data_IF_557065457766
#
_entry.id   IF_557065457766
#
_cell.length_a   1.000
_cell.length_b   1.000
_cell.length_c   1.000
_cell.angle_alpha   90.00
_cell.angle_beta   90.00
_cell.angle_gamma   90.00
#
_symmetry.space_group_name_H-M   'P 1'
#
loop_
_entity.id
_entity.type
_entity.pdbx_description
1 polymer ?
#
# COMPACT_ATOMS: atom_id res chain seq x y z
N UNK A 1 -13.04 -5.30 6.43
CA UNK A 1 -13.02 -6.67 5.62
C UNK A 1 -14.13 -6.28 4.31
N UNK A 2 -15.25 -6.04 4.43
CA UNK A 2 -16.00 -5.82 3.22
C UNK A 2 -15.49 -4.73 1.90
N UNK A 3 -15.10 -3.68 3.03
CA UNK A 3 -14.29 -2.71 2.05
C UNK A 3 -12.94 -2.95 0.83
N UNK A 4 -12.26 -3.88 1.80
CA UNK A 4 -10.71 -3.76 0.96
C UNK A 4 -11.31 -5.34 -0.08
N UNK A 5 -12.08 -6.15 0.22
CA UNK A 5 -12.86 -7.73 -0.48
C UNK A 5 -13.57 -6.43 -2.29
N UNK A 6 -14.13 -5.31 -1.70
CA UNK A 6 -14.62 -4.86 -2.67
C UNK A 6 -13.03 -3.89 -3.99
N UNK A 7 -12.39 -3.31 -3.19
CA UNK A 7 -11.59 -2.81 -3.65
C UNK A 7 -10.40 -3.91 -4.41
N UNK A 8 -10.18 -5.34 -3.90
CA UNK A 8 -9.40 -6.00 -4.46
C UNK A 8 -9.83 -6.47 -5.67
N UNK A 9 -11.43 -6.65 -5.51
CA UNK A 9 -12.40 -7.00 -6.67
C UNK A 9 -12.16 -5.87 -7.83
N UNK A 10 -12.34 -4.68 -7.53
CA UNK A 10 -12.33 -3.37 -8.71
C UNK A 10 -11.21 -3.34 -9.25
N UNK A 11 -9.83 -4.18 -8.33
CA UNK A 11 -8.48 -4.08 -9.28
C UNK A 11 -8.36 -5.15 -10.43
N UNK A 12 -9.21 -5.93 -10.06
CA UNK A 12 -8.80 -7.14 -11.04
C UNK A 12 -9.74 -7.03 -12.29
N UNK A 13 -9.63 -7.21 -13.70
CA UNK A 13 -10.52 -7.73 -14.36
C UNK A 13 -11.63 -8.59 -14.46
N UNK A 14 -12.34 -8.44 -14.95
CA UNK A 14 -13.36 -9.50 -15.30
C UNK A 14 -13.02 -11.09 -15.87
N UNK A 15 -11.95 -11.25 -16.38
CA UNK A 15 -11.38 -12.66 -16.91
C UNK A 15 -10.50 -13.05 -15.21
N UNK A 16 -10.20 -12.58 -14.51
CA UNK A 16 -9.60 -13.44 -13.59
C UNK A 16 -11.23 -12.98 -12.53
N UNK A 17 -11.56 -14.53 -11.61
CA UNK A 17 -12.22 -15.08 -10.73
C UNK A 17 -11.50 -14.49 -10.00
N UNK A 18 -12.29 -14.32 -8.59
CA UNK A 18 -11.86 -13.66 -7.26
C UNK A 18 -12.53 -14.47 -6.26
N UNK A 19 -11.80 -15.21 -5.24
CA UNK A 19 -12.26 -16.43 -4.47
C UNK A 19 -11.72 -15.62 -3.09
N UNK A 20 -12.53 -14.57 -2.20
CA UNK A 20 -11.93 -14.80 -0.73
C UNK A 20 -12.48 -15.09 0.18
N UNK A 21 -12.45 -15.74 1.01
CA UNK A 21 -12.72 -17.11 1.91
C UNK A 21 -12.08 -16.82 3.68
N UNK A 22 -12.69 -16.33 4.55
CA UNK A 22 -12.03 -16.95 6.05
C UNK A 22 -12.70 -17.71 6.81
N UNK A 23 -11.68 -18.37 6.81
CA UNK A 23 -12.22 -20.25 8.19
C UNK A 23 -11.55 -20.47 8.83
N UNK A 24 -12.23 -21.03 10.36
CA UNK A 24 -11.73 -20.94 11.66
C UNK A 24 -11.96 -20.29 12.43
N UNK A 25 -11.81 -20.41 13.48
CA UNK A 25 -12.13 -20.07 14.93
C UNK A 25 -11.38 -18.31 15.16
N UNK A 26 -11.87 -17.33 15.68
CA UNK A 26 -11.49 -16.25 15.74
C UNK A 26 -10.13 -15.80 16.91
N UNK A 27 -8.95 -15.79 15.63
CA UNK A 27 -8.14 -15.99 16.11
C UNK A 27 -8.06 -14.40 16.48
N UNK A 28 -7.63 -13.69 17.21
CA UNK A 28 -6.98 -11.89 17.10
C UNK A 28 -5.62 -11.78 16.84
N UNK A 29 -4.55 -10.81 15.74
CA UNK A 29 -3.71 -10.80 15.18
C UNK A 29 -2.83 -9.29 15.72
N UNK A 30 -2.05 -8.88 16.34
CA UNK A 30 -2.19 -7.23 16.19
C UNK A 30 -1.25 -7.24 15.56
N UNK A 31 -1.72 -6.42 14.41
CA UNK A 31 -1.46 -5.64 12.98
C UNK A 31 -1.43 -4.52 12.71
N UNK A 32 -0.79 -3.65 12.10
CA UNK A 32 -1.29 -2.10 11.75
C UNK A 32 -1.80 -2.86 10.42
N UNK A 33 -3.87 -2.67 10.67
CA UNK A 33 -4.54 -2.85 9.39
C UNK A 33 -4.19 -2.04 7.68
N UNK A 34 -3.46 -0.98 8.00
CA UNK A 34 -3.16 -0.19 6.41
C UNK A 34 -1.97 -1.06 6.51
N UNK A 35 -1.33 -1.38 7.00
CA UNK A 35 0.29 -2.38 5.99
C UNK A 35 -0.30 -3.60 6.37
N UNK A 36 -1.29 -4.15 6.44
CA UNK A 36 -1.85 -5.55 6.05
C UNK A 36 -2.85 -5.40 4.78
N UNK A 37 -3.23 -4.52 4.79
CA UNK A 37 -4.00 -3.88 3.69
C UNK A 37 -3.28 -3.44 2.48
N UNK A 38 -2.42 -3.07 2.42
CA UNK A 38 -1.06 -2.63 1.24
C UNK A 38 -0.80 -3.60 1.02
N UNK A 39 -0.40 -4.54 1.67
CA UNK A 39 0.16 -5.73 1.46
C UNK A 39 -0.36 -6.84 0.74
N UNK A 40 -2.04 -7.20 0.96
CA UNK A 40 -2.98 -7.77 0.41
C UNK A 40 -2.97 -7.13 -1.34
N UNK A 41 -2.96 -5.81 -1.43
CA UNK A 41 -2.97 -5.53 -2.32
C UNK A 41 -1.87 -5.71 -3.20
N UNK A 42 -0.91 -5.11 -2.42
CA UNK A 42 0.45 -5.75 -4.01
C UNK A 42 0.77 -7.47 -3.69
N UNK A 43 0.06 -8.10 -3.42
CA UNK A 43 -0.33 -9.26 -4.01
C UNK A 43 -0.91 -9.57 -4.83
N UNK A 44 -2.67 -9.20 -4.19
CA UNK A 44 -3.28 -8.54 -5.52
C UNK A 44 -3.06 -8.28 -7.31
N UNK A 45 -2.21 -7.22 -6.83
CA UNK A 45 -1.45 -6.86 -8.04
C UNK A 45 -0.39 -7.32 -9.19
N UNK A 46 0.56 -7.96 -7.79
CA UNK A 46 1.47 -9.45 -8.58
C UNK A 46 0.35 -10.56 -9.14
N UNK A 47 -0.54 -10.94 -8.69
CA UNK A 47 -1.38 -12.05 -8.98
C UNK A 47 -2.11 -11.50 -10.41
N UNK A 48 -2.51 -10.43 -10.57
CA UNK A 48 -2.98 -9.67 -11.72
C UNK A 48 -2.11 -9.79 -13.01
N UNK A 49 -0.95 -9.63 -12.86
CA UNK A 49 -0.01 -9.23 -13.93
C UNK A 49 0.81 -10.48 -14.05
N UNK A 50 0.23 -11.38 -13.09
CA UNK A 50 1.17 -12.85 -13.90
C UNK A 50 -0.26 -13.81 -14.56
N UNK A 51 -1.18 -13.18 -14.31
CA UNK A 51 -2.40 -13.71 -14.91
C UNK A 51 -3.21 -13.28 -16.39
N UNK A 52 -2.34 -12.79 -17.36
CA UNK A 52 -2.72 -11.76 -18.33
C UNK A 52 -3.74 -12.58 -19.09
N UNK A 53 -3.82 -13.69 -19.28
CA UNK A 53 -4.85 -14.34 -19.93
C UNK A 53 -6.06 -14.47 -19.23
N UNK A 54 -6.49 -14.48 -18.32
CA UNK A 54 -7.28 -14.43 -17.06
C UNK A 54 -6.61 -15.92 -16.57
N UNK A 55 -7.49 -16.14 -15.20
CA UNK A 55 -7.12 -16.93 -14.47
C UNK A 55 -7.98 -17.29 -12.84
N UNK A 56 -7.76 -17.52 -12.01
CA UNK A 56 -7.77 -17.59 -10.62
C UNK A 56 -7.30 -17.07 -9.47
N UNK A 57 -8.20 -16.04 -8.56
CA UNK A 57 -7.21 -15.71 -8.01
C UNK A 57 -8.03 -15.91 -6.43
N UNK A 58 -7.04 -16.97 -5.73
CA UNK A 58 -7.89 -17.52 -4.61
C UNK A 58 -7.27 -16.47 -2.99
N UNK A 59 -7.87 -16.02 -2.00
CA UNK A 59 -7.31 -15.53 -0.85
C UNK A 59 -8.09 -15.95 0.12
N UNK A 60 -7.03 -16.63 1.15
CA UNK A 60 -7.82 -17.42 2.65
C UNK A 60 -7.14 -16.92 3.33
N UNK A 61 -7.75 -17.05 4.60
CA UNK A 61 -7.66 -16.65 5.69
C UNK A 61 -7.88 -17.61 6.59
N UNK A 62 -7.02 -18.44 7.62
CA UNK A 62 -7.34 -19.68 8.39
C UNK A 62 -6.39 -19.43 9.96
N UNK A 63 -6.76 -20.08 10.68
CA UNK A 63 -5.84 -20.30 11.87
C UNK A 63 -4.92 -21.73 12.00
N UNK A 64 -4.06 -21.35 12.51
CA UNK A 64 -2.97 -22.51 12.19
C UNK A 64 -2.64 -22.67 13.84
N UNK A 65 -2.75 -23.98 14.55
CA UNK A 65 -1.89 -24.47 15.38
C UNK A 65 -1.14 -25.38 15.24
N UNK A 66 -0.29 -25.36 16.31
CA UNK A 66 1.01 -26.39 16.64
C UNK A 66 1.55 -26.92 15.28
N UNK A 67 1.68 -26.61 14.01
CA UNK A 67 2.26 -27.13 13.14
C UNK A 67 3.82 -26.87 13.06
N UNK A 68 4.42 -27.77 12.12
CA UNK A 68 5.92 -26.94 11.51
C UNK A 68 5.99 -25.80 11.53
N UNK A 69 4.59 -25.07 10.48
CA UNK A 69 4.76 -23.80 10.40
C UNK A 69 4.71 -22.62 11.16
N UNK A 70 4.00 -22.99 11.90
CA UNK A 70 4.20 -22.06 13.44
C UNK A 70 5.51 -22.35 14.47
N UNK A 71 6.30 -23.36 14.10
CA UNK A 71 7.47 -23.27 14.85
C UNK A 71 8.35 -22.27 14.50
N UNK A 72 8.44 -21.93 12.96
CA UNK A 72 9.45 -21.06 12.43
C UNK A 72 8.72 -19.69 13.29
N UNK A 73 8.27 -19.25 13.41
CA UNK A 73 7.64 -18.09 13.86
C UNK A 73 8.90 -17.43 14.95
N UNK A 74 9.80 -16.49 14.75
CA UNK A 74 10.19 -16.14 16.10
C UNK A 74 9.70 -15.96 17.09
N UNK A 75 10.01 -17.02 18.08
CA UNK A 75 9.75 -16.67 19.61
C UNK A 75 8.38 -17.64 19.71
N UNK A 76 8.02 -18.29 18.96
CA UNK A 76 6.32 -19.29 19.80
C UNK A 76 7.30 -20.19 20.15
N UNK A 77 6.42 -20.35 21.39
CA UNK A 77 6.45 -21.54 22.37
C UNK A 77 5.59 -22.86 22.08
N UNK A 78 5.76 -23.66 22.24
CA UNK A 78 5.33 -25.18 22.41
C UNK A 78 3.79 -24.65 22.33
N UNK A 79 2.79 -24.49 21.35
CA UNK A 79 1.30 -24.56 21.81
C UNK A 79 0.91 -23.20 21.13
N UNK A 80 1.81 -21.65 20.54
CA UNK A 80 1.40 -20.48 19.76
C UNK A 80 1.00 -21.12 18.94
N UNK A 81 -0.19 -20.14 18.96
CA UNK A 81 -0.98 -20.47 17.39
C UNK A 81 -0.91 -19.17 16.13
N UNK A 82 -0.84 -19.50 15.11
CA UNK A 82 -1.21 -18.12 13.86
C UNK A 82 -2.16 -18.13 13.06
N UNK A 83 -2.57 -16.54 12.49
CA UNK A 83 -3.22 -16.65 11.63
C UNK A 83 -2.60 -17.23 10.36
N UNK A 84 -2.76 -17.76 9.30
CA UNK A 84 -2.30 -17.94 8.04
C UNK A 84 -3.25 -16.89 7.35
N UNK A 85 -2.63 -16.38 5.89
CA UNK A 85 -3.23 -15.53 5.56
C UNK A 85 -2.83 -16.09 3.51
N UNK A 86 -3.37 -16.35 2.72
CA UNK A 86 -2.80 -17.69 1.95
C UNK A 86 -3.39 -16.53 0.54
N UNK A 87 -2.64 -16.45 -0.40
CA UNK A 87 -2.55 -16.00 -1.62
C UNK A 87 -1.80 -16.88 -2.94
N UNK A 88 -2.97 -17.39 -3.58
CA UNK A 88 -3.07 -18.03 -4.80
C UNK A 88 -3.30 -17.40 -5.96
N UNK A 89 -2.78 -17.56 -7.10
CA UNK A 89 -3.18 -17.36 -8.24
C UNK A 89 -2.75 -18.59 -9.25
N UNK A 90 -3.02 -18.29 -10.36
CA UNK A 90 -3.31 -19.55 -11.52
C UNK A 90 -2.32 -18.74 -12.64
N UNK A 91 -1.22 -18.23 -12.67
CA UNK A 91 -0.65 -17.14 -13.22
C UNK A 91 0.58 -17.97 -14.08
N UNK A 92 1.30 -17.29 -14.44
CA UNK A 92 2.57 -17.72 -15.30
C UNK A 92 3.60 -18.30 -14.22
N UNK A 93 3.51 -18.02 -12.99
CA UNK A 93 4.46 -19.07 -12.07
C UNK A 93 6.03 -18.06 -11.91
N UNK A 94 6.74 -18.56 -11.27
CA UNK A 94 8.31 -18.30 -11.34
C UNK A 94 9.45 -19.44 -11.49
N UNK A 95 10.57 -18.73 -11.95
CA UNK A 95 11.34 -19.54 -11.71
C UNK A 95 12.19 -19.42 -10.46
N UNK A 96 13.22 -20.50 -10.60
CA UNK A 96 13.90 -20.78 -9.14
C UNK A 96 14.56 -19.30 -8.75
N UNK A 97 15.03 -19.08 -10.01
CA UNK A 97 16.25 -17.92 -10.31
C UNK A 97 15.67 -16.73 -9.29
N UNK A 98 14.41 -16.33 -10.12
CA UNK A 98 13.04 -15.44 -9.77
C UNK A 98 12.99 -15.21 -7.90
N UNK A 99 12.12 -16.60 -7.67
CA UNK A 99 12.07 -17.30 -6.69
C UNK A 99 13.26 -16.36 -5.11
N UNK A 100 14.24 -16.94 -5.98
CA UNK A 100 15.68 -16.18 -4.90
C UNK A 100 15.35 -14.95 -4.71
N UNK A 101 15.13 -14.18 -5.61
CA UNK A 101 15.64 -12.56 -5.39
C UNK A 101 14.30 -12.15 -5.60
N UNK A 102 13.08 -12.46 -5.33
CA UNK A 102 11.93 -11.93 -5.73
C UNK A 102 11.37 -10.75 -4.37
N UNK A 103 12.34 -11.12 -3.02
CA UNK A 103 12.41 -9.92 -2.01
C UNK A 103 13.46 -8.97 -1.71
N UNK A 104 14.32 -8.92 -2.82
CA UNK A 104 15.65 -8.52 -3.14
C UNK A 104 14.93 -6.83 -3.36
N UNK A 105 15.01 -5.36 -3.11
CA UNK A 105 14.72 -4.01 -3.28
C UNK A 105 15.11 -4.08 -4.46
N UNK A 106 14.22 -3.40 -5.37
CA UNK A 106 14.13 -2.87 -6.86
C UNK A 106 13.92 -4.33 -7.74
N UNK A 107 14.20 -5.40 -7.41
CA UNK A 107 14.50 -6.38 -8.20
C UNK A 107 12.56 -6.73 -9.26
N UNK A 108 12.87 -6.31 -10.29
CA UNK A 108 11.88 -6.61 -10.69
C UNK A 108 12.04 -7.67 -12.39
N UNK A 109 11.26 -8.38 -12.74
CA UNK A 109 11.06 -8.97 -14.26
C UNK A 109 10.29 -8.23 -15.13
N UNK A 110 9.76 -7.46 -14.75
CA UNK A 110 8.70 -6.29 -15.38
C UNK A 110 9.21 -4.92 -15.74
N UNK A 111 9.65 -4.28 -17.07
CA UNK A 111 10.25 -2.88 -17.09
C UNK A 111 9.58 -1.98 -16.50
N UNK A 112 8.05 -2.06 -16.49
CA UNK A 112 7.57 -0.51 -15.82
C UNK A 112 7.08 -0.89 -13.97
N UNK A 113 7.99 -2.05 -13.76
CA UNK A 113 8.11 -1.90 -11.97
C UNK A 113 8.73 -1.89 -11.71
N UNK A 114 8.98 -0.70 -10.44
CA UNK A 114 10.36 -0.66 -9.64
C UNK A 114 10.77 -1.85 -9.08
N UNK A 115 10.15 -2.68 -8.79
CA UNK A 115 10.51 -3.80 -8.06
C UNK A 115 10.38 -4.25 -5.89
N UNK A 116 9.71 -3.14 -5.98
CA UNK A 116 9.29 -2.30 -4.34
C UNK A 116 8.30 -3.61 -3.64
N UNK A 117 7.22 -4.17 -4.61
CA UNK A 117 5.89 -4.65 -4.02
C UNK A 117 5.95 -5.76 -3.38
N UNK A 118 6.65 -6.58 -3.41
CA UNK A 118 7.34 -7.95 -2.50
C UNK A 118 7.94 -7.57 -1.39
N UNK A 119 8.97 -6.79 -1.79
CA UNK A 119 9.79 -5.97 -0.26
C UNK A 119 9.24 -5.46 0.88
N UNK A 120 8.31 -5.06 0.22
CA UNK A 120 6.92 -4.32 1.21
C UNK A 120 6.03 -4.90 1.81
N UNK A 121 5.71 -6.22 1.20
CA UNK A 121 5.10 -7.25 1.86
C UNK A 121 6.35 -8.03 2.75
N UNK A 122 7.23 -8.61 2.65
CA UNK A 122 8.69 -8.89 3.67
C UNK A 122 8.65 -8.00 4.78
N UNK A 123 8.82 -6.58 4.52
CA UNK A 123 9.17 -5.88 5.75
C UNK A 123 7.57 -5.68 6.14
N UNK A 124 6.27 -5.37 6.14
CA UNK A 124 5.45 -5.87 6.65
C UNK A 124 5.38 -6.90 7.12
N UNK A 125 5.88 -7.73 6.62
CA UNK A 125 5.10 -9.38 7.44
C UNK A 125 6.07 -9.50 8.92
N UNK A 126 7.47 -9.10 8.40
CA UNK A 126 8.63 -9.19 9.97
C UNK A 126 8.46 -7.96 10.71
N UNK A 127 7.69 -6.75 10.53
CA UNK A 127 7.84 -6.27 11.12
C UNK A 127 6.45 -6.50 12.63
N UNK A 128 5.14 -7.29 12.06
CA UNK A 128 4.59 -7.92 12.68
C UNK A 128 4.90 -9.51 13.40
N UNK A 129 6.56 -9.86 13.24
CA UNK A 129 6.68 -11.21 13.85
C UNK A 129 6.75 -12.25 12.79
N UNK A 130 5.70 -11.96 11.99
CA UNK A 130 5.50 -13.34 10.83
C UNK A 130 6.60 -13.69 10.15
N UNK A 131 5.66 -14.71 9.56
CA UNK A 131 7.14 -15.78 8.13
C UNK A 131 6.10 -15.13 6.70
N UNK A 132 6.92 -15.73 5.83
CA UNK A 132 6.35 -15.76 4.35
C UNK A 132 6.98 -16.67 4.40
N UNK A 133 6.24 -17.55 3.12
CA UNK A 133 6.46 -18.38 2.54
C UNK A 133 6.50 -18.50 0.98
N UNK A 134 6.78 -19.22 0.34
CA UNK A 134 6.51 -18.78 -1.19
C UNK A 134 6.79 -20.50 -2.41
N UNK A 135 5.63 -21.18 -2.76
CA UNK A 135 5.40 -22.09 -3.58
C UNK A 135 5.08 -21.03 -5.20
N UNK A 136 6.19 -21.66 -5.80
CA UNK A 136 5.77 -21.37 -7.30
C UNK A 136 6.41 -22.07 -8.67
N UNK A 137 5.45 -22.49 -9.44
CA UNK A 137 6.28 -23.16 -10.80
C UNK A 137 6.02 -22.24 -11.60
N UNK A 138 7.03 -22.21 -12.96
CA UNK A 138 6.47 -21.85 -14.43
C UNK A 138 5.51 -22.44 -14.83
N UNK A 139 4.94 -21.69 -15.38
CA UNK A 139 3.28 -21.87 -15.89
C UNK A 139 2.35 -22.51 -15.04
N UNK A 140 2.46 -22.68 -13.70
CA UNK A 140 1.43 -23.39 -12.73
C UNK A 140 1.34 -22.68 -11.59
N UNK A 141 1.13 -21.36 -11.72
CA UNK A 141 1.08 -19.88 -10.67
C UNK A 141 1.87 -19.90 -9.41
N UNK A 142 1.42 -19.09 -8.21
CA UNK A 142 2.16 -18.62 -6.99
C UNK A 142 1.20 -18.80 -6.08
N UNK A 143 1.48 -19.51 -5.16
CA UNK A 143 1.28 -19.35 -4.16
C UNK A 143 1.86 -18.52 -2.50
N UNK A 144 1.23 -17.77 -2.18
CA UNK A 144 2.18 -17.17 -1.05
C UNK A 144 1.13 -17.37 0.25
N UNK A 145 1.86 -17.49 1.60
CA UNK A 145 1.35 -17.86 2.57
C UNK A 145 2.14 -17.26 3.74
N UNK A 146 1.08 -16.69 4.28
CA UNK A 146 1.86 -15.77 5.25
C UNK A 146 1.38 -15.83 6.76
N UNK A 147 2.27 -16.36 7.87
CA UNK A 147 1.89 -16.59 9.01
C UNK A 147 2.15 -15.40 10.10
N UNK A 148 1.04 -14.92 10.51
CA UNK A 148 1.34 -13.84 11.90
C UNK A 148 0.89 -14.62 13.00
N UNK A 149 1.92 -14.25 14.22
CA UNK A 149 1.73 -14.85 15.62
C UNK A 149 0.23 -13.98 15.88
N UNK A 150 -0.77 -14.91 16.44
CA UNK A 150 -1.97 -14.98 17.38
C UNK A 150 -1.47 -14.05 18.61
N UNK A 151 -2.50 -13.45 19.29
CA UNK A 151 -2.60 -13.23 20.33
C UNK A 151 -3.59 -14.23 21.28
N UNK A 152 -3.22 -14.04 22.67
CA UNK A 152 -3.75 -14.80 23.23
C UNK A 152 -5.41 -14.37 23.64
N UNK A 153 -7.00 -14.27 23.21
CA UNK A 153 -8.11 -14.18 23.26
C UNK A 153 -8.07 -13.28 24.58
N UNK A 154 -8.49 -12.23 24.58
CA UNK A 154 -8.91 -11.18 25.91
C UNK A 154 -7.34 -10.23 26.38
N UNK A 155 -6.39 -10.83 25.40
CA UNK A 155 -5.27 -9.42 25.57
C UNK A 155 -5.37 -8.42 24.59
N UNK A 156 -6.43 -8.37 23.61
CA UNK A 156 -6.58 -7.57 22.77
C UNK A 156 -7.27 -5.99 23.56
N UNK A 157 -6.76 -5.42 23.62
CA UNK A 157 -7.87 -3.96 24.42
C UNK A 157 -8.77 -3.94 23.42
N UNK A 158 -10.07 -4.50 23.60
CA UNK A 158 -11.47 -4.33 22.97
C UNK A 158 -11.79 -2.78 22.73
N UNK A 159 -10.84 -1.85 22.15
CA UNK A 159 -11.80 -0.80 22.28
C UNK A 159 -10.62 -0.29 20.59
N UNK A 160 -11.42 -0.22 19.44
CA UNK A 160 -11.57 0.36 18.37
C UNK A 160 -10.86 2.17 19.45
N UNK A 161 -9.56 1.51 19.11
CA UNK A 161 -8.44 3.03 19.42
C UNK A 161 -9.71 3.81 18.64
N UNK A 162 -10.20 4.72 19.15
CA UNK A 162 -10.74 5.98 18.87
C UNK A 162 -9.75 6.54 18.97
N UNK A 163 -8.87 6.85 17.55
CA UNK A 163 -8.24 7.66 17.07
C UNK A 163 -8.82 8.94 17.02
N UNK A 164 -8.14 10.31 17.67
CA UNK A 164 -8.03 11.46 18.01
C UNK A 164 -8.59 11.62 16.26
N UNK A 165 -9.80 12.44 16.31
CA UNK A 165 -10.32 12.54 15.26
C UNK A 165 -9.75 13.56 14.29
N UNK A 166 -8.34 13.39 13.88
CA UNK A 166 -7.75 14.17 12.99
C UNK A 166 -9.01 14.91 11.85
N UNK A 167 -9.27 15.80 12.05
CA UNK A 167 -10.61 17.10 11.92
C UNK A 167 -10.65 16.54 10.37
N UNK A 168 -12.05 16.24 10.08
CA UNK A 168 -12.53 15.90 9.10
C UNK A 168 -12.09 17.42 8.12
N UNK A 169 -11.45 16.67 7.18
CA UNK A 169 -11.44 17.99 6.21
C UNK A 169 -12.58 18.40 5.06
N UNK A 170 -12.45 19.16 4.50
CA UNK A 170 -13.60 19.83 2.94
C UNK A 170 -12.68 20.22 2.50
N UNK A 171 -11.39 19.50 2.42
CA UNK A 171 -10.70 20.76 1.12
C UNK A 171 -10.20 20.09 0.20
N UNK A 172 -10.19 20.66 -1.08
CA UNK A 172 -9.55 19.75 -1.78
C UNK A 172 -8.23 19.74 -1.96
N UNK A 173 -7.94 18.60 -2.47
CA UNK A 173 -6.33 18.03 -2.66
C UNK A 173 -6.05 17.82 -3.46
N UNK A 174 -4.97 17.88 -4.57
CA UNK A 174 -4.59 17.64 -5.88
C UNK A 174 -3.53 16.40 -5.50
N UNK A 175 -3.31 14.73 -5.75
CA UNK A 175 -2.78 13.97 -5.67
C UNK A 175 -2.41 13.57 -7.13
N UNK A 176 -1.09 13.48 -6.86
CA UNK A 176 -0.36 13.30 -7.90
C UNK A 176 0.77 12.16 -7.61
N UNK A 177 0.19 10.76 -8.43
CA UNK A 177 1.11 9.65 -8.31
C UNK A 177 1.02 8.83 -9.42
N UNK A 178 2.03 8.72 -10.27
CA UNK A 178 2.21 7.68 -11.30
C UNK A 178 1.67 6.39 -10.88
N UNK A 179 2.28 6.01 -9.80
CA UNK A 179 2.03 4.43 -9.48
C UNK A 179 0.57 4.15 -9.12
N UNK A 180 -0.14 3.58 -9.99
CA UNK A 180 -1.87 3.31 -9.92
C UNK A 180 -2.03 2.55 -8.23
N UNK A 181 -1.27 1.58 -7.69
CA UNK A 181 -1.59 1.28 -6.47
C UNK A 181 -1.16 2.36 -5.56
N UNK A 182 -0.56 3.08 -5.13
CA UNK A 182 -0.28 4.25 -3.87
C UNK A 182 -1.06 5.20 -4.90
N UNK A 183 -1.43 5.71 -5.55
CA UNK A 183 -2.13 6.76 -6.00
C UNK A 183 -3.67 6.09 -5.34
N UNK A 184 -4.06 4.95 -5.87
CA UNK A 184 -5.62 4.47 -5.20
C UNK A 184 -5.52 4.42 -3.61
N UNK A 185 -4.46 3.88 -3.16
CA UNK A 185 -4.77 4.03 -1.75
C UNK A 185 -4.53 5.29 -1.02
N UNK A 186 -4.02 5.68 -1.54
CA UNK A 186 -3.81 7.63 -0.78
C UNK A 186 -5.02 8.32 -1.06
N UNK A 187 -5.91 7.85 -2.39
CA UNK A 187 -7.06 9.23 -2.90
C UNK A 187 -7.95 8.30 -1.81
N UNK A 188 -7.89 7.08 -1.72
CA UNK A 188 -9.02 5.92 -0.69
C UNK A 188 -8.63 6.71 0.86
N UNK A 189 -7.46 6.67 1.09
CA UNK A 189 -7.11 7.54 2.51
C UNK A 189 -7.54 8.78 2.46
N UNK A 190 -7.69 9.59 1.77
CA UNK A 190 -7.90 10.96 1.68
C UNK A 190 -9.28 10.83 1.60
N UNK A 191 -10.23 10.35 0.48
CA UNK A 191 -11.27 10.32 0.85
C UNK A 191 -12.38 10.10 2.24
N UNK A 192 -11.70 8.91 2.95
CA UNK A 192 -12.36 8.38 4.13
C UNK A 192 -12.03 9.59 4.76
N UNK A 193 -11.02 10.31 5.22
CA UNK A 193 -10.71 11.13 5.51
C UNK A 193 -11.79 12.57 5.18
N UNK A 194 -12.80 12.84 4.17
CA UNK A 194 -13.86 13.49 3.58
C UNK A 194 -12.94 15.02 2.97
N UNK A 195 -11.93 14.43 2.58
CA UNK A 195 -11.16 15.67 1.80
C UNK A 195 -11.69 15.39 0.02
N UNK A 196 -12.20 16.42 -0.59
CA UNK A 196 -11.81 16.18 -1.91
C UNK A 196 -10.70 15.92 -2.86
N UNK A 197 -10.70 15.30 -3.43
CA UNK A 197 -9.76 14.34 -4.08
C UNK A 197 -9.69 14.09 -5.57
N UNK A 198 -8.87 15.44 -5.91
CA UNK A 198 -8.28 15.66 -7.61
C UNK A 198 -6.88 14.40 -7.58
N UNK A 199 -7.11 13.24 -8.48
CA UNK A 199 -5.96 12.40 -8.50
C UNK A 199 -5.33 12.31 -9.85
N UNK A 200 -4.72 12.47 -10.29
CA UNK A 200 -4.27 12.63 -11.39
C UNK A 200 -2.91 11.28 -11.15
N UNK A 201 -2.07 10.73 -12.69
CA UNK A 201 -1.54 9.66 -12.64
C UNK A 201 -0.20 10.46 -13.20
N UNK A 202 0.11 11.68 -13.58
CA UNK A 202 1.19 13.00 -14.21
C UNK A 202 0.90 13.59 -13.56
N UNK A 203 2.25 14.98 -14.02
CA UNK A 203 2.10 16.18 -13.91
C UNK A 203 1.32 16.79 -14.74
N UNK A 204 1.61 16.39 -15.83
CA UNK A 204 0.76 16.85 -17.02
C UNK A 204 -0.60 16.73 -16.86
N UNK A 205 -1.07 15.53 -16.25
CA UNK A 205 -2.80 15.46 -16.19
C UNK A 205 -3.34 16.33 -14.95
N UNK A 206 -2.06 16.82 -13.78
CA UNK A 206 -2.30 17.31 -12.72
C UNK A 206 -2.62 18.97 -12.98
N UNK A 207 -1.97 19.68 -13.75
CA UNK A 207 -1.85 20.38 -14.84
C UNK A 207 -3.21 21.21 -15.08
N UNK A 208 -3.20 19.85 -16.12
CA UNK A 208 -4.48 20.24 -16.53
C UNK A 208 -5.99 20.06 -15.91
N UNK A 209 -5.84 19.23 -14.81
CA UNK A 209 -6.98 19.26 -13.83
C UNK A 209 -7.14 20.22 -12.92
N UNK A 210 -6.07 20.94 -12.21
CA UNK A 210 -5.97 22.27 -11.64
C UNK A 210 -6.50 23.45 -12.69
N UNK A 211 -6.60 23.22 -13.99
CA UNK A 211 -6.79 24.47 -14.87
C UNK A 211 -8.45 23.94 -14.78
N UNK A 212 -8.39 23.34 -15.28
CA UNK A 212 -10.71 22.88 -15.41
C UNK A 212 -11.04 22.93 -14.04
N UNK A 213 -10.54 22.67 -13.13
CA UNK A 213 -11.17 23.10 -11.40
C UNK A 213 -11.25 24.07 -11.10
N UNK A 214 -12.68 24.74 -10.89
CA UNK A 214 -13.23 25.91 -10.81
C UNK A 214 -13.07 26.51 -8.88
N UNK A 215 -12.85 25.42 -8.53
CA UNK A 215 -12.52 25.35 -6.90
C UNK A 215 -11.57 26.05 -6.64
N UNK A 216 -10.97 26.01 -4.62
CA UNK A 216 -9.46 26.37 -4.30
C UNK A 216 -9.09 24.84 -4.58
N UNK A 217 -7.55 24.44 -4.91
CA UNK A 217 -6.69 23.60 -4.32
C UNK A 217 -6.44 24.03 -3.23
N UNK A 218 -6.51 23.30 -2.34
CA UNK A 218 -5.74 23.82 -0.79
C UNK A 218 -4.39 23.07 -0.83
N UNK A 219 -3.79 21.71 -0.83
CA UNK A 219 -2.81 20.97 -1.22
C UNK A 219 -2.75 20.78 -2.13
N UNK A 220 -1.06 19.97 -2.82
CA UNK A 220 -0.81 19.24 -3.93
C UNK A 220 -0.07 18.09 -3.30
N UNK A 221 -0.13 16.91 -2.94
CA UNK A 221 0.75 15.73 -2.62
C UNK A 221 1.08 15.31 -4.14
N UNK A 222 2.57 15.25 -3.90
CA UNK A 222 3.49 14.96 -5.30
C UNK A 222 4.69 14.12 -4.89
N UNK A 223 5.07 13.36 -5.66
CA UNK A 223 6.52 13.08 -5.48
C UNK A 223 7.66 13.99 -5.77
N UNK A 224 8.83 14.17 -5.05
CA UNK A 224 9.55 14.87 -5.23
C UNK A 224 10.03 14.68 -6.43
N UNK A 225 10.54 13.61 -6.89
CA UNK A 225 11.42 13.37 -7.98
C UNK A 225 10.23 12.46 -8.94
N UNK A 226 9.79 12.89 -10.03
CA UNK A 226 9.04 12.29 -11.07
C UNK A 226 9.43 12.37 -12.69
N UNK A 227 8.76 11.42 -13.54
CA UNK A 227 8.90 11.31 -14.95
C UNK A 227 8.38 12.93 -15.35
N UNK A 228 9.16 13.21 -16.24
CA UNK A 228 9.02 15.07 -16.89
C UNK A 228 9.04 16.43 -16.39
N UNK A 229 8.54 16.28 -15.08
CA UNK A 229 9.22 17.91 -14.32
C UNK A 229 9.07 17.12 -12.60
N UNK A 230 9.97 17.78 -11.69
CA UNK A 230 10.11 17.20 -10.93
C UNK A 230 8.27 17.59 -9.45
N UNK A 231 8.08 17.35 -8.69
CA UNK A 231 7.60 18.11 -7.82
C UNK A 231 7.53 19.51 -7.19
N UNK A 232 8.31 20.18 -6.75
CA UNK A 232 8.84 21.26 -6.98
C UNK A 232 8.46 22.21 -8.21
N UNK A 233 8.91 21.90 -9.20
CA UNK A 233 8.58 22.84 -10.77
C UNK A 233 7.11 22.41 -10.91
N UNK A 234 6.48 21.47 -10.69
CA UNK A 234 4.93 21.15 -10.67
C UNK A 234 3.92 22.32 -9.74
N UNK A 235 4.58 22.15 -8.37
CA UNK A 235 3.80 23.14 -7.41
C UNK A 235 4.17 24.37 -7.84
N UNK A 236 5.45 24.96 -8.50
CA UNK A 236 6.23 26.54 -8.84
C UNK A 236 4.68 26.59 -10.03
N UNK A 237 4.34 25.93 -10.83
CA UNK A 237 3.62 26.18 -12.10
C UNK A 237 2.09 26.23 -11.15
N UNK A 238 1.39 25.38 -10.58
CA UNK A 238 0.03 25.26 -9.74
C UNK A 238 -0.28 26.61 -9.02
N UNK A 239 0.98 26.60 -8.07
CA UNK A 239 0.64 27.92 -7.13
C UNK A 239 0.26 29.71 -8.07
N UNK A 240 0.76 29.42 -9.81
CA UNK A 240 0.05 30.54 -10.12
C UNK A 240 -1.19 30.72 -10.76
N UNK A 241 -1.94 29.75 -10.22
CA UNK A 241 -3.31 29.52 -10.09
C UNK A 241 -4.10 29.47 -8.82
N UNK A 242 -3.21 28.90 -8.23
CA UNK A 242 -4.07 29.01 -6.90
C UNK A 242 -2.57 29.02 -5.92
N UNK A 243 -2.77 30.24 -5.62
CA UNK A 243 -1.76 30.77 -5.10
C UNK A 243 -1.51 30.67 -3.34
N UNK A 244 -3.05 30.15 -2.39
CA UNK A 244 -2.99 29.90 -1.48
C UNK A 244 -2.86 28.54 -1.18
N UNK A 245 -2.34 27.61 -2.29
CA UNK A 245 -2.35 26.18 -2.04
C UNK A 245 -0.68 26.08 -1.42
N UNK A 246 -0.82 24.60 -1.03
CA UNK A 246 0.14 24.26 -0.03
C UNK A 246 1.03 23.11 -0.90
N UNK A 247 2.07 23.02 -0.66
CA UNK A 247 2.51 21.56 -1.66
C UNK A 247 3.31 20.47 -0.47
N UNK A 248 2.64 19.28 -0.42
CA UNK A 248 3.61 18.01 0.59
C UNK A 248 4.53 17.34 -0.83
N UNK A 249 5.23 17.48 -0.35
CA UNK A 249 6.09 16.13 -1.20
C UNK A 249 6.83 14.91 -0.91
N UNK A 250 6.04 13.94 -1.73
CA UNK A 250 6.39 12.73 -1.15
C UNK A 250 7.90 12.28 -1.68
N UNK A 251 9.26 11.72 -1.08
CA UNK A 251 10.42 11.60 -1.00
C UNK A 251 11.08 9.64 -0.79
N UNK A 252 11.52 9.26 -1.35
CA UNK A 252 12.53 8.29 -1.44
C UNK A 252 13.41 8.56 -0.52
N UNK A 253 13.92 7.08 -0.44
CA UNK A 253 14.99 6.96 0.53
C UNK A 253 16.50 7.82 0.12
N UNK A 254 16.65 8.77 -0.51
CA UNK A 254 17.40 9.39 -0.71
C UNK A 254 17.79 10.99 -0.44
N UNK A 255 18.19 11.13 1.18
CA UNK A 255 18.52 12.20 1.87
C UNK A 255 19.25 12.87 1.16
N UNK A 256 19.93 12.71 -0.15
CA UNK A 256 20.69 13.57 -1.28
C UNK A 256 19.55 14.48 -1.95
N UNK A 257 18.63 13.75 -2.37
CA UNK A 257 17.67 14.59 -3.47
C UNK A 257 16.64 15.76 -2.14
N UNK A 258 16.80 15.33 -1.19
CA UNK A 258 16.44 16.16 -0.40
C UNK A 258 17.37 17.68 -0.25
N UNK A 259 18.03 17.24 -0.03
CA UNK A 259 20.02 18.15 0.84
C UNK A 259 19.53 19.14 -0.62
N UNK A 260 19.45 18.91 -1.80
CA UNK A 260 20.35 19.40 -3.22
C UNK A 260 19.00 20.66 -3.50
N UNK A 261 17.82 20.16 -2.80
CA UNK A 261 16.33 20.92 -3.17
C UNK A 261 16.22 21.71 -2.26
N UNK A 262 16.84 21.49 -1.36
CA UNK A 262 16.78 22.89 -0.39
C UNK A 262 14.89 22.88 0.30
N UNK A 263 14.22 21.47 0.78
CA UNK A 263 13.29 21.29 1.04
C UNK A 263 12.99 21.05 2.33
N UNK A 264 12.26 22.35 3.07
CA UNK A 264 11.86 22.03 4.48
C UNK A 264 11.37 20.90 4.36
N UNK A 265 11.69 20.30 6.18
CA UNK A 265 10.83 19.12 5.90
C UNK A 265 9.68 19.03 6.40
N UNK A 266 9.37 20.51 6.98
CA UNK A 266 7.97 20.26 7.28
C UNK A 266 7.07 20.09 5.90
N UNK A 267 7.57 20.10 4.23
CA UNK A 267 6.92 19.99 3.69
C UNK A 267 6.98 18.30 2.53
N UNK A 268 7.96 17.78 3.86
CA UNK A 268 7.92 16.32 3.31
C UNK A 268 7.32 15.21 4.18
N UNK A 269 7.37 14.25 3.49
CA UNK A 269 6.78 12.71 3.85
C UNK A 269 7.77 11.67 2.98
N UNK A 270 8.58 11.27 4.02
CA UNK A 270 9.11 10.47 3.83
C UNK A 270 8.51 9.05 3.09
N UNK A 271 9.03 7.94 2.53
CA UNK A 271 8.75 6.91 2.29
C UNK A 271 9.55 5.99 2.68
N UNK A 272 9.19 4.05 3.80
CA UNK A 272 7.69 4.45 3.42
C UNK A 272 7.10 5.23 4.67
N UNK A 273 5.77 5.49 3.94
CA UNK A 273 4.74 6.07 5.29
C UNK A 273 3.95 5.49 5.40
N UNK A 274 2.90 5.63 6.42
CA UNK A 274 2.15 5.17 6.83
C UNK A 274 1.00 5.83 6.17
N UNK A 275 -0.33 5.73 6.07
CA UNK A 275 -1.24 6.36 5.26
C UNK A 275 -1.50 7.54 6.41
N UNK A 276 -1.83 7.08 7.85
CA UNK A 276 -2.11 7.92 9.19
C UNK A 276 -1.19 9.41 8.32
N UNK A 277 -0.08 9.03 8.50
CA UNK A 277 1.17 9.90 8.12
C UNK A 277 0.70 10.86 7.33
N UNK A 278 0.26 10.47 5.66
CA UNK A 278 0.01 11.40 4.58
C UNK A 278 -1.25 12.21 5.29
N UNK A 279 -2.19 11.47 6.10
CA UNK A 279 -3.46 12.71 6.55
C UNK A 279 -3.32 13.21 7.71
N UNK A 280 -2.17 13.28 8.90
CA UNK A 280 -1.63 13.95 9.36
C UNK A 280 -1.14 15.20 9.23
N UNK A 281 0.17 14.54 8.16
CA UNK A 281 1.06 15.77 7.18
C UNK A 281 0.33 16.67 7.01
N UNK A 282 -0.94 16.41 5.98
CA UNK A 282 -1.81 17.46 4.98
C UNK A 282 -2.59 18.10 5.65
N UNK A 283 -3.06 17.50 7.32
CA UNK A 283 -3.51 18.22 8.23
C UNK A 283 -2.89 19.28 8.76
N UNK A 284 -1.69 19.04 9.05
CA UNK A 284 -0.61 20.29 9.33
C UNK A 284 -0.58 21.17 8.70
N UNK A 285 -0.29 21.43 6.99
CA UNK A 285 -0.05 21.83 6.54
C UNK A 285 -1.32 22.90 5.95
N UNK A 286 -2.80 22.31 5.90
CA UNK A 286 -3.81 22.55 6.09
C UNK A 286 -3.52 24.12 6.78
N UNK A 287 -3.71 23.51 8.60
CA UNK A 287 -3.97 24.37 9.67
C UNK A 287 -2.63 25.45 9.63
N UNK A 288 -1.81 25.27 9.05
CA UNK A 288 -0.56 26.16 9.28
C UNK A 288 -0.16 27.56 8.43
#
# INVERSE_FOLDING_TARGET
MEDLSETIRDLLPNRIDCHISAEGSHLDVEVDREGIEQMLLNLTLNARDAMTGGGRLTISISSCEGGADVKALAGANRGASAVRIQVCDTGSGMTRDTQSRMFEPFFSTKETNVGLGLTSVYGVVKQHGGQVEVASQPGHGTTVRIYLPAVAAGMVPNEPAEFPVVAKGQETILLVEPHELERKLAVSTLKRHRYHVLEASSPVEAIMLAHQYSGAVHVTVSGLIMPEISGRELARRLLKQHPTMKALFVSGYDDEAIISHRINRRFLLRRPYRQRGLVEKVRELIDA
#
